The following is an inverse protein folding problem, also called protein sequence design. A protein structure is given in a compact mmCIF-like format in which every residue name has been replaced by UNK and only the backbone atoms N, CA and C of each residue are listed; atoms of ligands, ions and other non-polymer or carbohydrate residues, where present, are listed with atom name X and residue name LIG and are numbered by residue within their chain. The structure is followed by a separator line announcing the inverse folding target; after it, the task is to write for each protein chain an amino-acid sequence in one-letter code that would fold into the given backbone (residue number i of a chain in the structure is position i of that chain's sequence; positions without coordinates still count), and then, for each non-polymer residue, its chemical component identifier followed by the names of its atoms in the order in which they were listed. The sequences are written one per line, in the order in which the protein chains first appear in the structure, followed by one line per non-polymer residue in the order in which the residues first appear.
data_IF_932858856704
#
_entry.id   IF_932858856704
#
_cell.length_a   1.000
_cell.length_b   1.000
_cell.length_c   1.000
_cell.angle_alpha   90.00
_cell.angle_beta   90.00
_cell.angle_gamma   90.00
#
_symmetry.space_group_name_H-M   'P 1'
#
loop_
_entity.id
_entity.type
_entity.pdbx_description
1 polymer ?
#
# COMPACT_ATOMS: atom_id res chain seq x y z
N UNK A 1 -8.47 -28.22 27.57
CA UNK A 1 -8.19 -27.21 26.17
C UNK A 1 -7.48 -26.22 26.73
N UNK A 2 -6.57 -25.92 26.70
CA UNK A 2 -6.14 -24.56 27.12
C UNK A 2 -6.44 -23.73 26.08
N UNK A 3 -6.97 -22.31 26.67
CA UNK A 3 -7.12 -21.52 25.58
C UNK A 3 -6.00 -20.83 25.17
N UNK A 4 -5.63 -21.01 23.91
CA UNK A 4 -4.20 -20.22 23.25
C UNK A 4 -5.14 -18.74 23.21
N UNK A 5 -4.34 -18.04 24.77
CA UNK A 5 -4.46 -16.91 23.99
C UNK A 5 -3.98 -15.75 22.82
N UNK A 6 -5.33 -15.41 22.40
CA UNK A 6 -4.94 -14.94 20.50
C UNK A 6 -4.29 -14.04 20.91
N UNK A 7 -2.95 -13.82 20.44
CA UNK A 7 -2.06 -12.30 20.07
C UNK A 7 -2.16 -11.83 18.77
N UNK A 8 -2.33 -10.51 19.60
CA UNK A 8 -2.26 -9.68 17.91
C UNK A 8 -1.06 -10.24 16.98
N UNK A 9 -1.67 -10.65 15.55
CA UNK A 9 -0.83 -11.01 14.61
C UNK A 9 -0.30 -9.88 13.54
N UNK A 10 0.83 -9.31 13.88
CA UNK A 10 1.21 -8.21 12.74
C UNK A 10 2.06 -8.94 11.57
N UNK A 11 1.33 -8.85 10.46
CA UNK A 11 1.59 -9.70 9.13
C UNK A 11 1.74 -8.49 7.70
N UNK A 12 2.99 -8.37 7.36
CA UNK A 12 3.43 -7.56 6.23
C UNK A 12 2.80 -8.23 4.96
N UNK A 13 2.11 -8.07 4.37
CA UNK A 13 1.38 -8.40 3.07
C UNK A 13 2.07 -7.43 1.77
N UNK A 14 3.41 -7.91 1.24
CA UNK A 14 4.60 -7.10 1.03
C UNK A 14 4.01 -6.85 -1.00
N UNK A 15 4.73 -6.06 -1.73
CA UNK A 15 4.64 -5.48 -2.72
C UNK A 15 4.45 -6.68 -3.70
N UNK A 16 5.39 -7.82 -3.73
CA UNK A 16 5.22 -9.15 -4.68
C UNK A 16 3.93 -9.42 -4.84
N UNK A 17 2.94 -9.23 -3.59
CA UNK A 17 1.92 -10.78 -3.01
C UNK A 17 1.04 -10.47 -4.76
N UNK A 18 0.98 -11.43 -5.31
CA UNK A 18 0.23 -11.73 -6.28
C UNK A 18 -1.24 -11.37 -6.32
N UNK A 19 -2.00 -10.91 -5.26
CA UNK A 19 -3.49 -10.08 -4.97
C UNK A 19 -2.86 -8.74 -5.19
N UNK A 20 -1.88 -8.41 -4.89
CA UNK A 20 -1.49 -6.70 -5.11
C UNK A 20 -2.19 -6.08 -6.38
N UNK A 21 -3.05 -5.27 -6.54
CA UNK A 21 -3.06 -4.75 -7.64
C UNK A 21 -2.68 -3.76 -8.56
N UNK A 22 -1.23 -3.83 -8.77
CA UNK A 22 -0.24 -2.96 -8.82
C UNK A 22 0.83 -3.00 -7.66
N UNK A 23 1.57 -2.18 -7.41
CA UNK A 23 2.92 -2.28 -5.94
C UNK A 23 2.24 -1.36 -4.67
N UNK A 24 1.69 -2.50 -4.08
CA UNK A 24 0.76 -2.10 -2.69
C UNK A 24 1.71 -3.05 -1.76
N UNK A 25 2.07 -2.50 -0.50
CA UNK A 25 2.55 -3.31 0.73
C UNK A 25 1.61 -2.77 2.04
N UNK A 26 0.75 -3.58 2.69
CA UNK A 26 -0.05 -3.51 3.67
C UNK A 26 0.66 -4.64 5.21
N UNK A 27 0.73 -3.41 5.99
CA UNK A 27 1.38 -4.17 7.51
C UNK A 27 -0.66 -4.06 8.12
N UNK A 28 -0.34 -5.18 8.31
CA UNK A 28 -1.84 -5.87 9.03
C UNK A 28 -1.96 -6.48 10.07
N UNK A 29 -2.66 -5.70 11.41
CA UNK A 29 -2.85 -6.34 12.52
C UNK A 29 -4.26 -7.13 12.85
N UNK A 30 -3.85 -8.76 13.14
CA UNK A 30 -4.75 -9.41 13.16
C UNK A 30 -5.17 -9.65 14.61
N UNK A 31 -6.70 -9.72 14.85
CA UNK A 31 -7.25 -10.47 15.98
C UNK A 31 -8.10 -12.29 15.38
N UNK A 32 -6.69 -12.44 15.32
CA UNK A 32 -7.45 -14.03 14.97
C UNK A 32 -8.03 -13.65 13.07
N UNK A 33 -9.06 -14.20 12.45
CA UNK A 33 -9.51 -14.20 11.06
C UNK A 33 -9.83 -12.56 11.08
N UNK A 34 -9.90 -11.76 11.67
CA UNK A 34 -10.42 -10.07 12.12
C UNK A 34 -9.68 -9.37 11.66
N UNK A 35 -9.34 -8.40 10.89
CA UNK A 35 -8.35 -7.62 10.69
C UNK A 35 -8.78 -6.17 11.81
N UNK A 36 -8.12 -6.07 12.46
CA UNK A 36 -8.29 -4.82 13.68
C UNK A 36 -7.96 -3.33 13.19
N UNK A 37 -6.25 -3.75 12.56
CA UNK A 37 -6.00 -2.35 11.65
C UNK A 37 -4.84 -2.69 10.43
N UNK A 38 -4.82 -1.88 9.72
CA UNK A 38 -4.27 -1.26 8.32
C UNK A 38 -3.32 -0.41 8.31
N UNK A 39 -1.81 -1.09 7.78
CA UNK A 39 -1.29 0.60 7.64
C UNK A 39 -0.89 0.31 5.96
N UNK A 40 -1.46 0.96 5.02
CA UNK A 40 -1.29 0.67 3.82
C UNK A 40 0.25 2.04 3.49
N UNK A 41 1.19 1.21 2.99
CA UNK A 41 2.22 2.03 2.77
C UNK A 41 2.03 1.62 1.53
N UNK A 42 2.17 3.04 0.76
CA UNK A 42 1.85 3.24 -0.59
C UNK A 42 2.76 4.10 -1.07
N UNK A 43 2.97 4.71 -2.66
CA UNK A 43 4.31 5.43 -2.92
C UNK A 43 5.51 4.80 -3.40
N UNK A 44 4.99 3.60 -3.70
CA UNK A 44 6.63 2.85 -4.78
C UNK A 44 6.61 2.94 -5.96
N UNK A 45 5.01 3.54 -6.19
CA UNK A 45 5.28 4.04 -7.97
C UNK A 45 4.95 5.43 -8.00
N UNK A 46 5.45 6.13 -6.94
CA UNK A 46 5.54 7.83 -6.95
C UNK A 46 6.61 8.03 -8.27
N UNK A 47 6.26 8.78 -8.85
CA UNK A 47 6.84 9.55 -10.27
C UNK A 47 7.22 10.70 -10.18
N UNK A 48 6.62 11.72 -9.66
CA UNK A 48 6.97 12.87 -9.03
C UNK A 48 6.34 13.90 -10.23
N UNK A 49 5.27 13.21 -10.79
CA UNK A 49 4.43 13.86 -11.65
C UNK A 49 4.01 15.28 -11.85
N UNK A 50 3.68 15.82 -10.20
CA UNK A 50 3.41 17.06 -9.88
C UNK A 50 4.31 18.26 -10.23
N UNK A 51 6.01 17.51 -9.98
CA UNK A 51 6.70 18.30 -9.72
C UNK A 51 6.92 18.49 -11.07
N UNK A 52 7.23 17.49 -12.39
CA UNK A 52 7.53 17.24 -13.50
C UNK A 52 6.60 18.04 -14.93
N UNK A 53 5.30 18.50 -13.79
CA UNK A 53 4.57 19.50 -14.77
C UNK A 53 4.70 21.12 -14.40
N UNK A 54 5.45 20.92 -13.51
CA UNK A 54 5.95 22.94 -13.32
C UNK A 54 6.80 23.04 -14.09
N UNK A 55 7.54 22.17 -14.95
CA UNK A 55 8.65 22.86 -16.11
C UNK A 55 7.84 21.96 -17.61
N UNK A 56 6.66 21.81 -17.37
CA UNK A 56 6.12 21.58 -18.76
C UNK A 56 4.97 22.91 -19.30
N UNK A 57 5.07 22.83 -20.69
CA UNK A 57 3.71 23.87 -20.79
C UNK A 57 2.48 23.10 -20.85
N UNK A 58 1.52 23.80 -20.97
CA UNK A 58 0.29 23.36 -21.00
C UNK A 58 -0.02 21.97 -21.74
N UNK A 59 0.14 22.48 -23.19
CA UNK A 59 0.21 20.82 -23.82
C UNK A 59 0.90 19.92 -23.78
N UNK A 60 2.21 19.80 -23.19
CA UNK A 60 3.35 19.36 -23.05
C UNK A 60 2.70 18.08 -21.67
N UNK A 61 1.99 18.85 -20.55
CA UNK A 61 1.37 17.88 -19.59
C UNK A 61 0.42 16.77 -19.61
N UNK A 62 -0.35 17.35 -21.24
CA UNK A 62 -1.49 16.61 -21.22
C UNK A 62 -1.52 15.26 -21.24
N UNK A 63 -0.15 14.18 -21.89
CA UNK A 63 -0.12 13.15 -21.30
C UNK A 63 0.44 12.36 -20.60
N UNK A 64 0.51 13.24 -18.98
CA UNK A 64 0.78 12.93 -17.63
C UNK A 64 -0.37 13.29 -17.18
N UNK A 65 -1.86 13.20 -17.50
CA UNK A 65 -3.15 13.25 -17.16
C UNK A 65 -4.18 12.20 -17.45
#
# INVERSE_FOLDING_TARGET
MAETSVRNFNINFGPQHPAAHGVLRLVLELDGEVVDRVDPHIGLLHRGTEKLIEAKTYLQAVPYL
#
